data_IF_666035869095
#
_entry.id   IF_666035869095
#
_cell.length_a   1.000
_cell.length_b   1.000
_cell.length_c   1.000
_cell.angle_alpha   90.00
_cell.angle_beta   90.00
_cell.angle_gamma   90.00
#
_symmetry.space_group_name_H-M   'P 1'
#
loop_
_entity.id
_entity.type
_entity.pdbx_description
1 polymer ?
#
# COMPACT_ATOMS: atom_id res chain seq x y z
N UNK A 1 12.08 22.23 28.76
CA UNK A 1 12.19 21.32 27.89
C UNK A 1 12.72 20.29 28.47
N UNK A 2 12.48 19.32 28.95
CA UNK A 2 13.59 18.29 28.96
C UNK A 2 14.96 17.86 28.19
N UNK A 3 16.09 18.70 28.14
CA UNK A 3 16.75 18.14 27.01
C UNK A 3 17.24 16.73 26.49
N UNK A 4 17.39 15.87 27.69
CA UNK A 4 17.52 14.80 27.55
C UNK A 4 16.35 13.97 26.39
N UNK A 5 14.86 14.39 26.44
CA UNK A 5 13.89 14.01 25.80
C UNK A 5 13.95 14.55 24.71
N UNK A 6 14.33 15.42 24.02
CA UNK A 6 14.41 16.44 22.95
C UNK A 6 15.25 15.40 22.02
N UNK A 7 16.74 15.13 23.13
CA UNK A 7 17.80 14.75 21.85
C UNK A 7 17.45 12.60 21.59
N UNK A 8 16.36 12.31 22.65
CA UNK A 8 15.77 10.93 22.39
C UNK A 8 14.63 11.03 21.01
N UNK A 9 13.87 12.35 21.14
CA UNK A 9 13.11 12.74 19.89
C UNK A 9 13.84 12.84 18.92
N UNK A 10 15.06 13.57 18.46
CA UNK A 10 15.78 13.97 17.43
C UNK A 10 16.59 12.47 16.86
N UNK A 11 16.92 11.58 18.11
CA UNK A 11 17.44 10.34 17.42
C UNK A 11 16.61 9.08 16.60
N UNK A 12 15.43 8.87 17.39
CA UNK A 12 14.51 8.18 17.17
C UNK A 12 13.86 8.98 15.67
N UNK A 13 14.13 10.30 15.31
CA UNK A 13 13.54 11.18 14.21
C UNK A 13 14.36 10.54 12.58
N UNK A 14 16.07 10.68 13.17
CA UNK A 14 16.81 10.22 12.17
C UNK A 14 17.04 8.75 12.08
N UNK A 15 16.53 7.84 12.99
CA UNK A 15 16.74 6.60 12.85
C UNK A 15 15.17 5.85 11.80
N UNK A 16 14.23 6.90 11.87
CA UNK A 16 13.20 6.37 10.99
C UNK A 16 13.35 6.96 9.67
N UNK A 17 13.97 8.17 9.26
CA UNK A 17 13.99 8.74 8.35
C UNK A 17 15.24 7.93 7.26
N UNK A 18 16.51 7.06 8.26
CA UNK A 18 17.07 6.34 7.76
C UNK A 18 16.16 4.97 6.86
N UNK A 19 15.58 4.68 7.45
CA UNK A 19 14.24 3.29 7.38
C UNK A 19 13.55 4.01 5.93
N UNK A 20 13.20 5.54 5.89
CA UNK A 20 12.45 5.39 4.49
C UNK A 20 13.37 5.84 3.29
N UNK A 21 14.52 6.12 3.69
CA UNK A 21 15.90 6.36 3.02
C UNK A 21 16.08 4.58 2.23
N UNK A 22 16.19 3.77 3.13
CA UNK A 22 16.16 2.45 2.55
C UNK A 22 14.72 2.11 1.41
N UNK A 23 13.61 2.28 1.74
CA UNK A 23 12.74 2.27 0.72
C UNK A 23 12.91 3.50 -0.41
N UNK A 24 13.33 4.19 -0.47
CA UNK A 24 13.80 4.93 -1.73
C UNK A 24 14.67 6.33 -1.35
N UNK A 25 15.99 5.92 -1.83
CA UNK A 25 17.14 6.77 -1.53
C UNK A 25 16.50 8.03 -2.04
N UNK A 26 15.85 8.28 -3.22
CA UNK A 26 15.45 9.45 -3.66
C UNK A 26 14.70 11.16 -2.86
N UNK A 27 13.96 10.21 -1.39
CA UNK A 27 13.41 11.01 -0.19
C UNK A 27 14.61 11.95 -0.19
N UNK A 28 13.77 13.38 0.34
CA UNK A 28 14.62 14.49 0.83
C UNK A 28 13.36 15.22 1.43
N UNK A 29 14.14 16.41 1.83
CA UNK A 29 12.84 17.13 2.89
C UNK A 29 12.77 18.59 2.43
N UNK A 30 12.54 18.41 1.25
CA UNK A 30 12.05 19.56 0.37
C UNK A 30 10.41 19.11 0.67
N UNK A 31 9.44 20.66 0.40
CA UNK A 31 8.13 20.66 0.36
C UNK A 31 7.91 19.94 -1.11
N UNK A 32 6.40 19.25 -0.80
CA UNK A 32 5.55 18.80 -2.09
C UNK A 32 4.34 17.28 -1.17
N UNK A 33 4.39 16.60 -2.09
CA UNK A 33 3.57 15.99 -1.92
C UNK A 33 4.13 14.46 -1.96
N UNK A 34 3.35 13.40 -1.07
CA UNK A 34 4.28 12.04 -0.91
C UNK A 34 3.19 10.91 -0.81
N UNK A 35 3.30 10.15 -1.58
CA UNK A 35 2.08 9.09 -1.34
C UNK A 35 2.92 7.57 -1.33
N UNK A 36 1.90 6.97 -0.27
CA UNK A 36 2.67 5.37 0.22
C UNK A 36 1.52 4.72 -0.59
N UNK A 37 2.21 3.62 -1.03
CA UNK A 37 1.31 2.97 -1.92
C UNK A 37 2.02 1.25 -1.72
N UNK A 38 0.67 0.28 -1.41
CA UNK A 38 0.87 -1.08 -1.20
C UNK A 38 0.08 -1.82 -2.10
N UNK A 39 0.74 -2.73 -2.29
CA UNK A 39 0.10 -4.16 -2.99
C UNK A 39 -0.65 -5.29 -1.92
N UNK A 40 -1.89 -5.86 -1.58
CA UNK A 40 -1.51 -7.44 -0.34
C UNK A 40 -1.45 -8.07 -1.19
N UNK A 41 -1.12 -9.27 -0.47
CA UNK A 41 -1.23 -11.29 -1.42
C UNK A 41 -2.21 -10.83 -1.83
N UNK A 42 -3.27 -10.38 -2.21
CA UNK A 42 -4.28 -10.70 -2.93
C UNK A 42 -4.40 -9.71 -4.04
N UNK A 43 -3.65 -9.39 -4.08
CA UNK A 43 -3.64 -7.88 -5.32
C UNK A 43 -4.22 -6.60 -5.49
N UNK A 44 -4.85 -6.57 -3.88
CA UNK A 44 -5.51 -5.04 -4.00
C UNK A 44 -4.43 -3.89 -3.58
N UNK A 45 -4.77 -2.76 -4.26
CA UNK A 45 -3.81 -1.58 -3.88
C UNK A 45 -4.40 -0.79 -3.33
N UNK A 46 -3.68 -0.23 -2.18
CA UNK A 46 -3.97 0.83 -1.37
C UNK A 46 -2.97 2.07 -1.48
N UNK A 47 -3.75 3.32 -1.25
CA UNK A 47 -2.94 4.73 -1.90
C UNK A 47 -2.66 5.35 -0.15
N UNK A 48 -2.12 6.28 0.19
CA UNK A 48 -2.33 7.43 1.30
C UNK A 48 -1.33 8.59 0.80
N UNK A 49 -2.17 9.51 0.59
CA UNK A 49 -1.70 10.96 -0.03
C UNK A 49 -1.72 11.39 0.84
N UNK A 50 -0.25 12.46 1.29
CA UNK A 50 -0.17 13.76 2.20
C UNK A 50 0.65 14.48 2.09
N UNK A 51 0.77 15.88 2.09
CA UNK A 51 1.42 17.17 1.81
C UNK A 51 2.32 17.41 2.80
N UNK A 52 3.20 17.92 2.43
CA UNK A 52 4.75 18.68 3.53
C UNK A 52 5.28 19.41 3.01
N UNK A 53 5.41 20.83 4.24
CA UNK A 53 6.45 21.48 3.94
C UNK A 53 8.03 20.62 3.71
N UNK A 54 8.10 19.41 4.67
CA UNK A 54 9.19 18.90 5.15
C UNK A 54 8.97 17.02 5.42
N UNK A 55 9.14 16.60 3.41
CA UNK A 55 8.70 15.30 3.42
C UNK A 55 9.74 14.11 4.20
N UNK A 56 10.40 14.56 4.32
CA UNK A 56 11.18 12.94 4.95
C UNK A 56 10.95 13.16 6.47
N UNK A 57 10.61 14.33 6.91
CA UNK A 57 10.60 14.65 8.28
C UNK A 57 8.85 13.92 8.56
N UNK A 58 8.33 14.84 8.11
CA UNK A 58 6.59 13.69 7.97
C UNK A 58 6.81 12.65 7.70
N UNK A 59 6.63 11.97 6.89
CA UNK A 59 7.43 10.49 6.54
C UNK A 59 7.72 10.11 7.92
N UNK A 60 8.77 10.32 8.78
CA UNK A 60 9.58 9.97 9.79
C UNK A 60 8.04 9.95 10.76
N UNK A 61 7.40 10.81 11.25
CA UNK A 61 6.79 10.90 12.33
C UNK A 61 5.03 10.18 12.21
N UNK A 62 5.35 9.30 11.03
CA UNK A 62 4.23 8.11 10.21
C UNK A 62 4.89 7.38 11.14
N UNK A 63 5.94 7.03 11.00
CA UNK A 63 6.47 5.75 12.01
C UNK A 63 6.41 5.75 13.44
N UNK A 64 6.12 6.91 13.96
CA UNK A 64 5.86 7.19 15.64
C UNK A 64 4.82 7.19 15.65
N UNK A 65 3.46 7.87 14.70
CA UNK A 65 2.47 8.33 15.24
C UNK A 65 1.37 7.38 15.68
N UNK A 66 -0.22 8.00 15.43
CA UNK A 66 -1.83 7.00 15.98
C UNK A 66 -2.42 7.36 14.83
N UNK A 67 -1.99 8.18 13.41
CA UNK A 67 -3.47 8.18 12.76
C UNK A 67 -3.50 6.92 11.88
N UNK A 68 -4.88 6.96 11.02
CA UNK A 68 -4.95 5.92 10.77
C UNK A 68 -4.11 4.71 9.87
N UNK A 69 -2.85 5.88 8.86
CA UNK A 69 -1.74 5.58 8.40
C UNK A 69 -0.82 5.02 9.21
N UNK A 70 -0.64 5.89 10.41
CA UNK A 70 0.89 5.23 11.36
C UNK A 70 0.51 3.75 11.33
N UNK A 71 -1.15 3.53 12.03
CA UNK A 71 -1.41 2.06 12.46
C UNK A 71 -1.51 1.17 11.45
N UNK A 72 -1.50 1.92 9.85
CA UNK A 72 -1.51 1.02 8.87
C UNK A 72 0.41 0.14 8.72
N UNK A 73 0.90 1.66 8.53
CA UNK A 73 2.99 1.43 8.65
C UNK A 73 3.33 0.45 9.97
N UNK A 74 2.59 0.64 10.56
CA UNK A 74 3.13 -0.47 12.04
C UNK A 74 2.80 -2.22 11.63
N UNK A 75 1.20 -2.02 11.41
CA UNK A 75 0.85 -3.55 10.90
C UNK A 75 1.50 -4.18 9.61
N UNK A 76 2.05 -3.67 8.13
CA UNK A 76 2.18 -3.84 7.32
C UNK A 76 3.94 -3.66 7.01
N UNK A 77 4.03 -2.82 7.65
CA UNK A 77 5.63 -2.55 7.57
C UNK A 77 5.86 -2.07 6.78
N UNK A 78 6.93 -1.41 6.02
CA UNK A 78 8.03 -0.95 4.95
C UNK A 78 7.96 -1.95 3.95
N UNK A 79 8.07 -1.23 2.67
CA UNK A 79 8.55 -2.43 1.50
C UNK A 79 9.94 -2.69 1.73
N UNK A 80 10.49 -4.34 1.36
CA UNK A 80 11.59 -4.88 0.98
C UNK A 80 11.56 -6.25 0.60
N UNK A 81 13.25 -6.04 0.86
CA UNK A 81 13.56 -7.73 -0.06
C UNK A 81 12.19 -9.37 0.92
N UNK A 82 12.50 -8.60 1.88
CA UNK A 82 11.89 -9.65 2.94
C UNK A 82 10.06 -9.41 3.33
N UNK A 83 9.92 -8.29 2.64
CA UNK A 83 8.50 -7.62 2.68
C UNK A 83 7.75 -6.78 1.57
N UNK A 84 7.21 -7.25 0.60
CA UNK A 84 7.19 -7.52 -1.01
C UNK A 84 5.47 -6.55 -0.53
N UNK A 85 5.07 -7.16 0.56
CA UNK A 85 3.41 -6.08 0.64
C UNK A 85 3.31 -5.19 1.77
N UNK A 86 4.88 -4.94 1.99
CA UNK A 86 4.94 -3.14 2.93
C UNK A 86 4.58 -2.15 1.69
N UNK A 87 4.59 -1.15 2.59
CA UNK A 87 4.28 0.22 1.99
C UNK A 87 5.51 1.17 1.52
N UNK A 88 5.61 1.00 0.07
CA UNK A 88 6.40 1.76 -0.70
C UNK A 88 6.30 3.43 -0.90
N UNK A 89 7.02 4.50 -1.43
CA UNK A 89 6.68 5.85 -0.64
C UNK A 89 7.22 6.04 -2.00
N UNK A 90 6.54 7.31 -2.90
CA UNK A 90 6.36 8.03 -3.67
C UNK A 90 6.45 9.84 -3.34
N UNK A 91 7.69 10.98 -3.92
CA UNK A 91 7.20 11.86 -3.50
C UNK A 91 6.84 12.99 -4.99
N UNK A 92 6.90 13.98 -4.97
CA UNK A 92 7.26 14.99 -6.44
C UNK A 92 6.75 16.41 -5.28
N UNK A 93 8.07 17.03 -5.93
CA UNK A 93 8.16 18.55 -5.10
C UNK A 93 7.35 19.53 -5.42
N UNK A 94 6.70 20.52 -5.09
CA UNK A 94 5.63 21.75 -4.95
C UNK A 94 6.22 22.48 -4.35
N UNK A 95 5.58 24.08 -4.37
CA UNK A 95 5.74 25.13 -4.12
C UNK A 95 4.37 24.74 -2.48
N UNK A 96 4.83 25.43 -1.64
CA UNK A 96 3.72 25.14 -0.25
C UNK A 96 2.81 25.55 -0.83
N UNK A 97 2.18 26.59 -1.58
CA UNK A 97 0.93 27.48 -1.90
C UNK A 97 0.14 26.73 -3.17
N UNK A 98 0.61 25.43 -3.65
CA UNK A 98 0.39 24.63 -4.49
C UNK A 98 0.38 23.31 -3.87
N UNK A 99 0.28 22.86 -2.72
CA UNK A 99 0.59 21.60 -1.59
C UNK A 99 -1.82 21.33 -1.73
N UNK A 100 -2.06 22.19 -1.56
CA UNK A 100 -3.72 21.56 -1.31
C UNK A 100 -3.90 20.80 -2.33
N UNK A 101 -4.29 22.01 -3.47
CA UNK A 101 -4.54 21.73 -4.81
C UNK A 101 -3.74 20.11 -5.47
N UNK A 102 -2.79 20.09 -5.19
CA UNK A 102 -1.74 18.93 -5.99
C UNK A 102 -1.93 17.75 -5.21
N UNK A 103 -2.39 17.76 -4.05
CA UNK A 103 -2.89 16.68 -2.81
C UNK A 103 -4.26 16.19 -3.26
N UNK A 104 -5.08 16.93 -3.71
CA UNK A 104 -6.32 17.01 -4.10
C UNK A 104 -6.41 16.57 -5.67
N UNK A 105 -5.60 16.88 -6.42
CA UNK A 105 -5.45 16.23 -7.66
C UNK A 105 -5.16 14.82 -7.62
N UNK A 106 -3.43 14.60 -7.00
CA UNK A 106 -3.12 12.99 -6.83
C UNK A 106 -3.99 12.13 -5.98
N UNK A 107 -4.93 12.22 -4.93
CA UNK A 107 -6.06 11.35 -4.23
C UNK A 107 -7.06 11.35 -5.37
N UNK A 108 -7.47 12.15 -6.35
CA UNK A 108 -7.93 11.76 -7.90
C UNK A 108 -7.94 10.61 -8.70
N UNK A 109 -6.24 11.15 -8.64
CA UNK A 109 -5.62 9.85 -9.60
C UNK A 109 -5.56 8.72 -9.19
N UNK A 110 -5.07 8.68 -7.99
CA UNK A 110 -4.77 7.26 -7.08
C UNK A 110 -6.58 6.56 -7.19
N UNK A 111 -7.13 7.75 -6.84
CA UNK A 111 -9.05 7.20 -6.96
C UNK A 111 -9.35 6.42 -7.97
N UNK A 112 -9.43 7.38 -9.09
CA UNK A 112 -9.53 6.73 -11.08
C UNK A 112 -8.85 5.42 -11.33
N UNK A 113 -7.74 5.15 -10.98
CA UNK A 113 -6.64 4.03 -11.21
C UNK A 113 -6.95 3.29 -10.02
N UNK A 114 -7.98 3.14 -9.60
CA UNK A 114 -8.59 2.11 -8.36
C UNK A 114 -8.37 1.74 -7.61
N UNK A 115 -7.14 2.99 -6.95
CA UNK A 115 -6.58 2.42 -5.18
C UNK A 115 -7.85 2.45 -4.41
N UNK A 116 -7.70 1.38 -3.37
CA UNK A 116 -8.46 2.23 -1.74
C UNK A 116 -7.50 3.15 -0.93
N UNK A 117 -7.97 4.23 -1.29
CA UNK A 117 -7.59 5.72 -0.54
C UNK A 117 -7.72 5.31 0.61
N UNK A 118 -6.58 5.20 1.21
CA UNK A 118 -6.60 5.70 3.23
C UNK A 118 -6.75 6.60 3.80
N UNK A 119 -6.55 8.07 2.86
CA UNK A 119 -6.98 9.39 3.41
C UNK A 119 -8.60 9.20 4.09
N UNK A 120 -8.82 9.93 5.43
CA UNK A 120 -9.67 9.71 6.02
C UNK A 120 -10.51 11.15 6.03
N UNK A 121 -9.45 12.56 5.62
CA UNK A 121 -9.96 13.51 5.37
C UNK A 121 -9.44 13.95 4.23
N UNK A 122 -9.94 14.43 3.17
CA UNK A 122 -9.06 15.38 2.08
C UNK A 122 -8.43 16.46 2.73
N UNK A 123 -7.23 16.36 2.95
CA UNK A 123 -6.85 17.88 3.37
C UNK A 123 -7.67 18.69 4.22
N UNK A 124 -6.62 19.96 4.53
CA UNK A 124 -7.44 20.61 5.70
C UNK A 124 -8.56 21.55 5.16
N UNK A 125 -9.24 21.32 3.80
CA UNK A 125 -10.19 22.31 4.10
C UNK A 125 -11.41 21.14 3.46
N UNK A 126 -12.48 20.99 4.03
CA UNK A 126 -13.82 20.08 4.23
C UNK A 126 -14.74 19.72 2.86
N UNK A 127 -14.39 20.41 1.71
CA UNK A 127 -14.43 19.99 0.31
C UNK A 127 -14.18 18.54 0.09
N UNK A 128 -13.03 18.29 -0.15
CA UNK A 128 -12.69 16.64 -0.25
C UNK A 128 -13.21 15.62 0.66
N UNK A 129 -13.60 16.15 1.80
CA UNK A 129 -14.07 14.73 2.83
C UNK A 129 -15.50 14.12 1.83
N UNK A 130 -16.19 15.17 1.16
CA UNK A 130 -17.63 14.13 0.22
C UNK A 130 -16.77 13.33 -0.99
N UNK A 131 -15.68 14.23 -1.40
CA UNK A 131 -15.41 13.45 -2.91
C UNK A 131 -14.56 12.19 -2.22
N UNK A 132 -13.65 12.06 -1.12
CA UNK A 132 -13.48 10.87 -0.82
C UNK A 132 -14.36 9.68 -0.37
N UNK A 133 -15.52 9.88 -0.02
CA UNK A 133 -16.18 9.02 0.34
C UNK A 133 -17.19 8.48 -0.91
N UNK A 134 -17.18 9.22 -1.67
CA UNK A 134 -17.41 8.74 -3.46
C UNK A 134 -16.56 8.27 -3.81
N UNK A 135 -15.54 8.14 -3.59
CA UNK A 135 -14.32 6.94 -4.14
C UNK A 135 -14.42 5.63 -3.29
N UNK A 136 -14.69 5.60 -1.95
CA UNK A 136 -14.72 4.91 -1.21
C UNK A 136 -15.54 3.63 -1.50
N UNK A 137 -15.45 2.66 -2.06
CA UNK A 137 -16.36 1.13 -1.92
C UNK A 137 -17.12 1.00 -0.58
N UNK A 138 -18.52 0.44 -0.94
CA UNK A 138 -19.25 -0.13 0.52
C UNK A 138 -18.56 -0.71 1.29
N UNK A 139 -18.45 -0.37 2.87
CA UNK A 139 -18.62 -1.44 3.96
C UNK A 139 -18.69 -2.73 2.91
N UNK A 140 -17.32 -3.77 2.98
CA UNK A 140 -17.94 -5.12 3.19
C UNK A 140 -17.52 -5.58 1.99
N UNK A 141 -17.43 -4.15 0.45
CA UNK A 141 -16.82 -5.02 -0.57
C UNK A 141 -15.82 -5.48 -1.19
N UNK A 142 -14.49 -5.58 -0.52
CA UNK A 142 -13.65 -5.77 -0.20
C UNK A 142 -14.04 -7.19 0.33
N UNK A 143 -14.60 -7.64 1.15
CA UNK A 143 -14.67 -8.63 2.08
C UNK A 143 -15.46 -9.86 1.46
N UNK A 144 -16.17 -8.85 0.44
CA UNK A 144 -17.07 -9.65 -0.38
C UNK A 144 -16.56 -10.55 -1.56
N UNK A 145 -15.53 -9.36 -2.33
CA UNK A 145 -13.93 -9.79 -3.12
C UNK A 145 -13.79 -11.38 -2.85
N UNK A 146 -12.85 -10.68 -1.35
CA UNK A 146 -12.55 -11.80 -0.78
C UNK A 146 -12.83 -13.38 -0.34
N UNK A 147 -14.25 -12.89 -0.35
CA UNK A 147 -14.97 -14.55 0.26
C UNK A 147 -15.59 -15.03 -1.81
N UNK A 148 -15.90 -13.88 -2.16
CA UNK A 148 -16.22 -15.26 -3.59
C UNK A 148 -14.70 -15.54 -4.25
N UNK A 149 -13.80 -14.71 -4.09
CA UNK A 149 -12.38 -15.80 -5.01
C UNK A 149 -12.04 -16.71 -3.69
N UNK A 150 -12.78 -16.96 -2.74
CA UNK A 150 -12.39 -18.27 -2.15
C UNK A 150 -13.63 -19.65 -2.26
N UNK A 151 -15.00 -18.66 -2.22
CA UNK A 151 -15.87 -19.71 -3.02
C UNK A 151 -15.40 -20.25 -4.38
N UNK A 152 -15.34 -19.26 -5.34
CA UNK A 152 -14.57 -19.96 -6.53
C UNK A 152 -13.67 -20.86 -6.39
N UNK A 153 -12.37 -20.48 -5.89
CA UNK A 153 -11.64 -21.70 -5.33
C UNK A 153 -11.78 -22.77 -5.29
N UNK A 154 -12.59 -22.89 -4.27
CA UNK A 154 -13.26 -24.22 -3.46
C UNK A 154 -14.29 -24.90 -4.68
N UNK A 155 -15.01 -24.04 -5.38
CA UNK A 155 -15.49 -24.81 -6.57
C UNK A 155 -14.83 -25.25 -7.61
N UNK A 156 -13.42 -24.35 -8.42
CA UNK A 156 -12.53 -24.76 -9.38
C UNK A 156 -11.73 -25.79 -8.40
N UNK A 157 -11.49 -25.78 -7.17
CA UNK A 157 -10.84 -27.09 -6.71
C UNK A 157 -11.37 -28.60 -6.81
N UNK A 158 -12.67 -27.99 -6.52
CA UNK A 158 -14.03 -29.45 -6.23
C UNK A 158 -14.07 -30.39 -7.58
N UNK A 159 -13.81 -29.30 -8.72
CA UNK A 159 -14.08 -29.85 -10.19
C UNK A 159 -13.08 -30.47 -10.51
N UNK A 160 -11.28 -29.82 -10.05
CA UNK A 160 -10.75 -30.11 -10.46
C UNK A 160 -10.25 -31.43 -10.07
N UNK A 161 -10.22 -31.58 -9.08
CA UNK A 161 -9.89 -32.99 -8.13
C UNK A 161 -10.84 -34.14 -8.78
N UNK A 162 -12.13 -33.63 -8.92
CA UNK A 162 -13.12 -34.89 -9.33
C UNK A 162 -12.73 -35.35 -10.83
N UNK A 163 -12.86 -34.37 -11.63
CA UNK A 163 -13.14 -34.57 -13.36
C UNK A 163 -12.19 -33.90 -13.93
N UNK A 164 -11.14 -33.39 -13.91
CA UNK A 164 -9.84 -32.81 -14.57
C UNK A 164 -8.57 -33.47 -14.24
N UNK A 165 -7.50 -33.60 -15.16
CA UNK A 165 -6.62 -33.78 -14.88
C UNK A 165 -5.37 -32.59 -15.37
N UNK A 166 -4.50 -31.96 -14.05
CA UNK A 166 -4.46 -30.78 -14.35
C UNK A 166 -2.79 -30.88 -14.81
N UNK A 167 -1.68 -30.84 -15.46
CA UNK A 167 -0.54 -30.73 -15.76
C UNK A 167 -0.45 -29.96 -16.56
N UNK A 168 1.39 -29.57 -16.51
CA UNK A 168 2.26 -28.57 -17.16
C UNK A 168 2.29 -29.18 -18.39
N UNK A 169 2.23 -28.09 -19.47
CA UNK A 169 2.69 -29.13 -20.76
C UNK A 169 3.83 -29.63 -20.91
N UNK A 170 4.08 -30.52 -21.98
CA UNK A 170 5.33 -31.22 -21.80
C UNK A 170 6.50 -30.74 -22.22
N UNK A 171 6.51 -29.54 -23.56
CA UNK A 171 7.27 -28.47 -23.67
C UNK A 171 8.09 -27.40 -22.55
N UNK A 172 6.44 -27.50 -21.34
CA UNK A 172 6.78 -26.32 -20.26
C UNK A 172 7.65 -27.13 -19.00
N UNK A 173 8.20 -28.33 -19.63
CA UNK A 173 9.07 -28.76 -18.37
C UNK A 173 10.06 -28.42 -18.26
N UNK A 174 10.87 -27.88 -17.40
CA UNK A 174 12.61 -27.22 -16.66
C UNK A 174 11.99 -25.82 -17.08
N UNK A 175 11.02 -25.42 -17.52
CA UNK A 175 10.90 -23.80 -17.72
C UNK A 175 10.65 -23.37 -16.14
N UNK A 176 11.43 -22.64 -15.39
CA UNK A 176 11.30 -21.92 -13.95
C UNK A 176 9.98 -20.94 -14.11
N UNK A 177 10.29 -20.35 -14.95
CA UNK A 177 8.50 -19.88 -15.48
C UNK A 177 7.39 -19.98 -15.21
N UNK A 178 7.18 -21.54 -16.16
CA UNK A 178 5.93 -21.71 -16.06
C UNK A 178 6.19 -22.67 -15.03
N UNK A 179 6.65 -23.85 -14.67
CA UNK A 179 6.76 -24.20 -13.30
C UNK A 179 6.15 -23.51 -11.87
N UNK A 180 6.37 -22.44 -11.87
CA UNK A 180 6.24 -21.22 -11.15
C UNK A 180 4.64 -20.87 -10.73
N UNK A 181 4.04 -20.86 -11.99
CA UNK A 181 2.46 -20.19 -12.59
C UNK A 181 1.40 -21.43 -11.96
N UNK A 182 2.35 -22.52 -12.30
CA UNK A 182 2.08 -23.86 -12.29
C UNK A 182 1.88 -24.43 -11.08
N UNK A 183 2.61 -23.81 -10.01
CA UNK A 183 2.23 -23.75 -8.67
C UNK A 183 2.15 -22.37 -8.01
N UNK A 184 1.45 -21.77 -8.49
CA UNK A 184 0.78 -20.60 -8.01
C UNK A 184 -0.68 -20.68 -8.66
N UNK A 185 -1.20 -21.74 -9.66
CA UNK A 185 -2.04 -21.83 -9.92
C UNK A 185 -2.70 -23.29 -9.04
N UNK A 186 -1.80 -23.97 -9.06
CA UNK A 186 -2.11 -25.07 -8.06
C UNK A 186 -2.63 -24.78 -6.65
N UNK A 187 -1.98 -23.83 -5.80
CA UNK A 187 -1.79 -22.69 -4.47
C UNK A 187 -3.44 -22.26 -4.50
N UNK A 188 -3.73 -21.33 -5.08
CA UNK A 188 -4.96 -20.90 -6.02
C UNK A 188 -6.32 -21.80 -5.36
N UNK A 189 -6.29 -23.16 -6.65
CA UNK A 189 -7.03 -23.81 -6.34
C UNK A 189 -7.01 -24.24 -4.78
N UNK A 190 -6.42 -24.11 -3.80
CA UNK A 190 -6.66 -25.41 -2.71
C UNK A 190 -6.52 -24.16 -1.53
N UNK A 191 -6.91 -23.02 -2.01
CA UNK A 191 -7.19 -21.68 -1.45
C UNK A 191 -5.62 -21.56 -0.31
N UNK A 192 -4.47 -22.06 -0.04
CA UNK A 192 -3.21 -21.43 0.15
C UNK A 192 -2.74 -19.88 -0.85
N UNK A 193 -3.25 -19.27 0.08
CA UNK A 193 -2.52 -17.74 -0.45
C UNK A 193 -2.42 -17.11 0.68
#
# INVERSE_FOLDING_TARGET
MDYKKFKQAKAVEAKNKKRWLEVNPKLDDESGIYSLVRVDEYGFRYAYVGQAKHILTRLAQHLVGYQHIDLSLKKHGLFSQDNKYGWKVGCAHYPENELDEKEQYIIKLYADEGYQLRNKTSGSQGEGKAKIDDYRPAKGYYDGIKQGKKSLAKELSHIAEKHLEIRLKPEKHGNKVSEKQYEKFMNLLHGEN
#
